data_IF_400654004445
#
_entry.id   IF_400654004445
#
_cell.length_a   1.000
_cell.length_b   1.000
_cell.length_c   1.000
_cell.angle_alpha   90.00
_cell.angle_beta   90.00
_cell.angle_gamma   90.00
#
_symmetry.space_group_name_H-M   'P 1'
#
loop_
_entity.id
_entity.type
_entity.pdbx_description
1 polymer ?
#
# COMPACT_ATOMS: atom_id res chain seq x y z
N UNK A 1 21.28 12.26 -3.56
CA UNK A 1 19.98 11.85 -3.92
C UNK A 1 20.06 10.78 -3.60
N UNK A 2 20.24 9.86 -2.20
CA UNK A 2 19.72 8.74 -1.61
C UNK A 2 18.54 8.19 -1.17
N UNK A 3 17.99 7.25 -1.82
CA UNK A 3 16.30 7.07 -1.23
C UNK A 3 16.63 7.66 0.37
N UNK A 4 15.37 8.17 1.03
CA UNK A 4 15.27 8.64 2.02
C UNK A 4 15.06 7.33 2.90
N UNK A 5 15.32 6.74 3.71
CA UNK A 5 14.94 5.59 4.18
C UNK A 5 13.61 5.73 5.13
N UNK A 6 13.67 6.47 5.88
CA UNK A 6 12.53 6.90 6.41
C UNK A 6 11.30 6.70 6.04
N UNK A 7 11.51 7.40 4.27
CA UNK A 7 10.39 7.11 3.60
C UNK A 7 10.48 5.27 2.74
N UNK A 8 11.09 4.99 2.59
CA UNK A 8 11.13 3.96 1.99
C UNK A 8 10.60 2.45 3.65
N UNK A 9 11.04 3.02 4.58
CA UNK A 9 10.55 2.55 5.40
C UNK A 9 8.63 2.32 5.93
N UNK A 10 8.35 3.62 5.30
CA UNK A 10 7.01 3.35 5.13
C UNK A 10 5.90 2.35 4.54
N UNK A 11 7.08 1.81 3.60
CA UNK A 11 6.40 0.68 2.72
C UNK A 11 6.68 -1.16 3.51
N UNK A 12 7.53 -1.06 4.04
CA UNK A 12 8.12 -2.21 4.74
C UNK A 12 6.72 -2.89 5.81
N UNK A 13 6.02 -1.60 6.35
CA UNK A 13 5.07 -1.80 7.84
C UNK A 13 3.82 -1.70 7.19
N UNK A 14 3.87 -1.33 5.91
CA UNK A 14 2.69 -0.64 5.09
C UNK A 14 1.62 -1.53 5.11
N UNK A 15 0.19 -1.31 5.98
CA UNK A 15 -0.86 -2.16 5.93
C UNK A 15 -2.18 -1.79 5.46
N UNK A 16 -2.35 -2.58 4.53
CA UNK A 16 -3.31 -2.82 3.81
C UNK A 16 -4.48 -3.72 4.17
N UNK A 17 -5.18 -4.42 5.50
CA UNK A 17 -5.80 -5.41 5.94
C UNK A 17 -7.38 -4.97 5.12
N UNK A 18 -7.47 -6.24 5.28
CA UNK A 18 -9.20 -5.89 4.27
C UNK A 18 -9.96 -5.69 6.23
N UNK A 19 -11.14 -5.19 5.66
CA UNK A 19 -12.59 -5.52 6.72
C UNK A 19 -13.03 -7.24 6.62
N UNK A 20 -13.48 -7.66 7.67
CA UNK A 20 -13.96 -8.89 7.58
C UNK A 20 -14.42 -9.32 6.89
N UNK A 21 -15.58 -9.10 6.20
CA UNK A 21 -16.47 -9.65 5.13
C UNK A 21 -15.42 -9.36 3.65
N UNK A 22 -14.33 -8.87 3.93
CA UNK A 22 -13.65 -8.74 2.47
C UNK A 22 -13.55 -7.88 1.32
N UNK A 23 -14.52 -7.19 1.48
CA UNK A 23 -14.94 -6.33 0.29
C UNK A 23 -14.51 -4.80 0.64
N UNK A 24 -13.58 -3.99 1.60
CA UNK A 24 -12.87 -3.00 1.59
C UNK A 24 -11.46 -3.28 2.24
N UNK A 25 -10.79 -2.17 2.40
CA UNK A 25 -9.52 -1.83 3.13
C UNK A 25 -10.47 -1.78 4.76
N UNK A 26 -9.98 -2.34 5.47
CA UNK A 26 -10.20 -1.82 6.82
C UNK A 26 -9.65 -0.62 7.15
N UNK A 27 -8.13 -0.09 6.87
CA UNK A 27 -8.26 1.47 6.77
C UNK A 27 -7.48 1.82 4.98
N UNK A 28 -7.84 2.71 4.98
CA UNK A 28 -7.60 3.65 3.52
C UNK A 28 -6.00 3.67 4.06
N UNK A 29 -4.98 4.02 2.94
CA UNK A 29 -3.65 4.61 2.97
C UNK A 29 -4.35 6.00 3.34
N UNK A 30 -3.19 6.78 4.25
CA UNK A 30 -3.41 7.82 4.58
C UNK A 30 -2.08 8.79 4.57
N UNK A 31 -1.61 10.14 4.09
CA UNK A 31 -0.95 10.67 4.10
C UNK A 31 -0.66 11.56 5.53
N UNK A 32 0.38 12.01 6.61
CA UNK A 32 1.02 12.41 7.49
C UNK A 32 1.75 13.39 6.81
N UNK A 33 2.06 14.47 7.75
CA UNK A 33 3.42 15.25 7.84
C UNK A 33 4.41 14.43 8.29
N UNK A 34 5.64 14.73 7.78
CA UNK A 34 7.19 13.81 8.66
C UNK A 34 6.53 14.70 10.23
N UNK A 35 6.75 12.72 10.49
CA UNK A 35 7.21 13.00 11.98
C UNK A 35 5.70 12.32 12.80
N UNK A 36 4.25 12.47 11.91
CA UNK A 36 3.10 12.52 12.74
C UNK A 36 2.66 11.02 12.47
N UNK A 37 3.41 10.01 11.61
CA UNK A 37 2.76 8.71 11.40
C UNK A 37 2.99 8.27 12.94
N UNK A 38 1.22 7.49 12.55
CA UNK A 38 0.74 6.67 14.52
C UNK A 38 0.39 5.50 14.29
N UNK A 39 -0.03 5.15 12.67
CA UNK A 39 -0.48 3.71 12.09
C UNK A 39 0.10 3.54 11.02
N UNK A 40 0.42 1.68 10.79
CA UNK A 40 0.47 1.34 9.78
C UNK A 40 0.20 1.50 8.62
N UNK A 41 -1.12 1.69 8.50
CA UNK A 41 -1.53 2.06 6.66
C UNK A 41 -1.31 3.95 6.61
N UNK A 42 -0.57 4.51 7.51
CA UNK A 42 0.06 6.23 6.86
C UNK A 42 1.14 5.76 6.45
N UNK A 43 1.45 7.00 5.24
CA UNK A 43 2.83 7.02 5.00
C UNK A 43 3.17 8.83 5.43
N UNK A 44 4.33 8.56 5.79
CA UNK A 44 5.12 9.72 6.26
C UNK A 44 5.46 10.58 5.49
N UNK A 45 4.69 11.59 5.50
CA UNK A 45 6.03 12.87 4.12
C UNK A 45 7.04 13.00 4.44
N UNK A 46 7.98 13.63 3.57
CA UNK A 46 9.26 13.92 3.41
C UNK A 46 8.90 15.45 2.91
N UNK A 47 10.03 15.77 3.82
CA UNK A 47 10.28 17.71 4.13
C UNK A 47 10.32 17.89 2.92
N UNK A 48 10.35 19.21 2.02
CA UNK A 48 10.39 19.54 0.70
C UNK A 48 9.76 19.04 -0.15
N UNK A 49 9.31 18.06 -0.29
CA UNK A 49 8.68 16.94 -0.80
C UNK A 49 7.13 16.75 -0.86
N UNK A 50 6.09 17.55 0.05
CA UNK A 50 4.94 17.19 0.40
C UNK A 50 4.12 17.22 -0.87
N UNK A 51 3.99 17.71 -2.02
CA UNK A 51 3.58 17.19 -3.31
C UNK A 51 3.49 15.67 -3.61
N UNK A 52 4.53 15.93 -3.75
CA UNK A 52 5.36 14.40 -4.59
C UNK A 52 4.72 12.94 -3.62
N UNK A 53 5.13 13.18 -2.15
CA UNK A 53 4.61 12.59 -1.16
C UNK A 53 3.04 12.44 -1.45
N UNK A 54 2.57 13.09 -1.20
CA UNK A 54 0.59 13.73 -1.16
C UNK A 54 0.40 12.56 -2.67
N UNK A 55 0.76 12.88 -3.72
CA UNK A 55 0.47 12.14 -4.77
C UNK A 55 1.01 10.54 -4.76
N UNK A 56 1.95 10.23 -4.61
CA UNK A 56 2.37 8.76 -3.98
C UNK A 56 1.30 7.75 -3.34
N UNK A 57 0.94 8.83 -1.91
CA UNK A 57 0.01 8.24 -1.15
C UNK A 57 -1.30 8.14 -1.62
N UNK A 58 -1.85 9.32 -2.47
CA UNK A 58 -3.51 9.37 -2.91
C UNK A 58 -2.91 7.73 -4.09
N UNK A 59 -2.47 7.71 -5.25
CA UNK A 59 -2.48 6.92 -5.65
C UNK A 59 -2.46 5.36 -5.30
N UNK A 60 -1.41 5.08 -4.07
CA UNK A 60 -1.40 3.96 -3.51
C UNK A 60 -2.94 3.78 -2.89
N UNK A 61 -3.72 4.97 -2.31
CA UNK A 61 -4.66 4.72 -1.17
C UNK A 61 -5.96 4.64 -2.33
N UNK A 62 -5.88 4.73 -3.67
CA UNK A 62 -6.70 4.67 -4.55
C UNK A 62 -6.90 3.29 -5.37
N UNK A 63 -5.62 2.73 -5.57
CA UNK A 63 -4.54 1.49 -5.88
C UNK A 63 -5.29 0.66 -5.12
N UNK A 64 -4.85 0.56 -4.26
CA UNK A 64 -5.04 -0.69 -2.98
C UNK A 64 -6.37 -0.68 -2.56
N UNK A 65 -7.38 0.30 -2.43
CA UNK A 65 -9.13 0.23 -1.96
C UNK A 65 -9.25 -0.50 -3.31
N UNK A 66 -9.19 -0.39 -4.56
CA UNK A 66 -9.36 -0.97 -5.89
C UNK A 66 -9.23 -2.69 -6.15
N UNK A 67 -7.89 -2.66 -5.99
CA UNK A 67 -7.21 -3.91 -6.14
C UNK A 67 -7.49 -4.96 -5.30
N UNK A 68 -6.90 -4.79 -4.43
CA UNK A 68 -6.76 -5.56 -2.94
C UNK A 68 -7.93 -6.28 -2.45
N UNK A 69 -9.26 -5.61 -2.48
CA UNK A 69 -10.50 -6.65 -2.15
C UNK A 69 -10.29 -7.27 -3.30
N UNK A 70 -10.30 -7.18 -4.57
CA UNK A 70 -10.45 -7.84 -5.98
C UNK A 70 -9.82 -9.27 -6.33
N UNK A 71 -8.18 -8.44 -6.05
CA UNK A 71 -7.54 -10.02 -6.08
C UNK A 71 -7.47 -10.59 -4.64
N UNK A 72 -8.16 -10.42 -3.57
CA UNK A 72 -8.87 -11.56 -2.60
C UNK A 72 -9.50 -12.11 -3.01
N UNK A 73 -10.55 -11.62 -3.22
CA UNK A 73 -11.75 -12.45 -3.82
C UNK A 73 -11.72 -12.81 -4.88
N UNK A 74 -11.10 -12.83 -5.83
CA UNK A 74 -10.32 -13.91 -6.96
C UNK A 74 -9.18 -14.41 -6.42
N UNK A 75 -8.47 -14.68 -6.00
CA UNK A 75 -7.30 -15.68 -5.06
C UNK A 75 -7.45 -16.71 -5.81
N UNK A 76 -8.20 -17.59 -5.61
CA UNK A 76 -8.49 -18.67 -5.72
C UNK A 76 -8.12 -19.36 -7.28
N UNK A 77 -8.60 -18.27 -8.33
CA UNK A 77 -8.11 -18.06 -9.90
C UNK A 77 -6.70 -17.90 -10.17
N UNK A 78 -6.28 -16.74 -8.98
CA UNK A 78 -4.41 -16.73 -9.21
C UNK A 78 -3.75 -17.82 -8.65
N UNK A 79 -4.28 -18.66 -7.63
CA UNK A 79 -3.45 -19.90 -7.02
C UNK A 79 -3.09 -21.15 -8.21
N UNK A 80 -3.80 -20.98 -9.29
CA UNK A 80 -3.92 -21.78 -10.37
C UNK A 80 -2.92 -21.75 -11.31
N UNK A 81 -1.37 -22.15 -10.99
CA UNK A 81 -0.58 -22.76 -12.02
C UNK A 81 0.86 -22.11 -11.52
N UNK A 82 1.32 -23.05 -11.24
CA UNK A 82 3.56 -23.16 -11.45
C UNK A 82 3.75 -23.06 -12.85
N UNK A 83 4.14 -22.04 -13.32
CA UNK A 83 4.58 -21.57 -14.88
C UNK A 83 5.82 -22.70 -14.88
N UNK A 84 5.33 -23.74 -15.33
CA UNK A 84 6.16 -25.39 -15.51
C UNK A 84 7.22 -24.56 -16.63
N UNK A 85 8.35 -24.08 -16.72
CA UNK A 85 9.78 -24.29 -17.67
C UNK A 85 9.58 -25.43 -18.72
N UNK A 86 8.92 -24.94 -19.64
CA UNK A 86 9.06 -25.98 -20.46
C UNK A 86 10.41 -25.86 -21.06
N UNK A 87 11.17 -26.89 -20.70
CA UNK A 87 12.29 -27.17 -21.30
C UNK A 87 12.60 -27.34 -22.47
#
# INVERSE_FOLDING_TARGET
MESDENFLTNFQQLDAQLTPDHRQLANPIEFVKPGQKTADWQIDGITGATITSKTVTKILSEGSAYWVPRLWQNRAEFSKRPIEDQQ
#
